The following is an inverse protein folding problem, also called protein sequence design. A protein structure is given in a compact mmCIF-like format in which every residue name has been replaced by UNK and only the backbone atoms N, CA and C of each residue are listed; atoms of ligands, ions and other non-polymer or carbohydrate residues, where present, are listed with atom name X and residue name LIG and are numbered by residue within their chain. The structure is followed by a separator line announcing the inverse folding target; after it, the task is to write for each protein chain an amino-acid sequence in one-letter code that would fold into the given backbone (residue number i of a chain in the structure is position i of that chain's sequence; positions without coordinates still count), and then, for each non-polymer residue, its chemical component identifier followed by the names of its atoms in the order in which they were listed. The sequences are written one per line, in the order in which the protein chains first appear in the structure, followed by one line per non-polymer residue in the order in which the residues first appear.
data_IF_363149801683
#
_entry.id   IF_363149801683
#
_cell.length_a   1.000
_cell.length_b   1.000
_cell.length_c   1.000
_cell.angle_alpha   90.00
_cell.angle_beta   90.00
_cell.angle_gamma   90.00
#
_symmetry.space_group_name_H-M   'P 1'
#
loop_
_entity.id
_entity.type
_entity.pdbx_description
1 polymer ?
#
# COMPACT_ATOMS: atom_id res chain seq x y z
N UNK A 1 43.09 -39.99 37.74
CA UNK A 1 43.61 -40.36 36.09
C UNK A 1 43.80 -38.50 35.36
N UNK A 2 45.91 -38.11 35.41
CA UNK A 2 45.47 -36.72 35.11
C UNK A 2 45.08 -36.67 33.66
N UNK A 3 44.61 -35.86 32.66
CA UNK A 3 44.74 -35.35 31.49
C UNK A 3 45.11 -33.63 31.91
N UNK A 4 46.40 -32.90 31.60
CA UNK A 4 47.16 -31.86 31.18
C UNK A 4 47.30 -32.16 30.02
N UNK A 5 46.91 -31.11 28.77
CA UNK A 5 47.54 -30.86 27.80
C UNK A 5 46.87 -29.17 27.42
N UNK A 6 47.97 -28.32 27.82
CA UNK A 6 48.14 -27.30 27.12
C UNK A 6 48.93 -27.32 25.28
N UNK A 7 47.87 -26.90 24.17
CA UNK A 7 48.83 -26.44 23.16
C UNK A 7 48.27 -25.26 22.25
N UNK A 8 48.89 -24.23 22.48
CA UNK A 8 49.22 -23.41 21.28
C UNK A 8 47.82 -22.90 20.90
N UNK A 9 48.18 -21.42 21.36
CA UNK A 9 47.42 -20.22 20.59
C UNK A 9 47.50 -20.24 19.30
N UNK A 10 46.60 -19.90 18.44
CA UNK A 10 47.13 -19.75 16.69
C UNK A 10 45.93 -18.18 16.97
N UNK A 11 46.74 -16.78 16.70
CA UNK A 11 45.88 -15.51 16.74
C UNK A 11 44.47 -15.83 15.73
N UNK A 12 43.11 -16.23 15.97
CA UNK A 12 42.12 -15.81 14.87
C UNK A 12 42.13 -14.47 14.11
N UNK A 13 43.04 -14.13 12.91
CA UNK A 13 43.24 -12.68 12.53
C UNK A 13 41.63 -12.66 12.20
N UNK A 14 40.94 -11.60 12.56
CA UNK A 14 39.67 -11.12 12.66
C UNK A 14 39.85 -11.07 10.88
N UNK A 15 39.01 -12.13 10.28
CA UNK A 15 37.84 -12.54 9.37
C UNK A 15 37.32 -10.96 8.65
N UNK A 16 37.48 -10.42 8.22
CA UNK A 16 36.95 -9.15 7.53
C UNK A 16 35.88 -9.70 7.19
N UNK A 17 34.82 -9.37 7.28
CA UNK A 17 33.54 -9.29 6.99
C UNK A 17 33.36 -9.97 5.31
N UNK A 18 33.02 -10.74 4.96
CA UNK A 18 33.07 -11.03 3.14
C UNK A 18 32.24 -9.70 2.55
N UNK A 19 33.09 -8.88 1.88
CA UNK A 19 32.65 -7.48 1.39
C UNK A 19 31.59 -7.79 0.63
N UNK A 20 30.71 -7.66 1.05
CA UNK A 20 29.13 -7.85 0.25
C UNK A 20 29.25 -7.03 -1.44
N UNK A 21 29.73 -7.76 -2.22
CA UNK A 21 29.51 -6.89 -3.12
C UNK A 21 28.06 -7.06 -3.64
N UNK A 22 28.07 -5.41 -3.75
CA UNK A 22 26.68 -5.19 -3.65
C UNK A 22 26.36 -5.46 -5.25
N UNK A 23 25.15 -6.44 -4.99
CA UNK A 23 25.16 -6.75 -6.41
C UNK A 23 24.06 -5.97 -7.14
N UNK A 24 24.37 -5.61 -8.67
CA UNK A 24 23.55 -4.43 -9.45
C UNK A 24 21.88 -4.30 -8.77
N UNK A 25 21.74 -3.26 -8.19
CA UNK A 25 20.84 -3.50 -8.15
C UNK A 25 19.68 -2.75 -9.32
N UNK A 26 18.63 -3.73 -9.39
CA UNK A 26 17.64 -3.45 -10.25
C UNK A 26 17.10 -2.71 -10.18
N UNK A 27 16.60 -1.79 -11.10
CA UNK A 27 16.50 -0.51 -11.56
C UNK A 27 14.49 -0.62 -10.50
N UNK A 28 14.30 0.35 -9.92
CA UNK A 28 12.90 0.14 -9.49
C UNK A 28 11.48 0.15 -10.40
N UNK A 29 10.67 -0.22 -9.77
CA UNK A 29 9.68 -0.17 -10.78
C UNK A 29 8.76 1.15 -11.17
N UNK A 30 9.02 1.39 -12.19
CA UNK A 30 8.59 2.46 -13.43
C UNK A 30 6.93 2.85 -12.64
N UNK A 31 6.56 4.14 -12.27
CA UNK A 31 5.21 4.19 -12.38
C UNK A 31 4.46 3.64 -13.96
N UNK A 32 3.00 3.15 -13.93
CA UNK A 32 2.52 3.24 -15.10
C UNK A 32 1.81 4.11 -15.76
N UNK A 33 2.27 5.14 -15.91
CA UNK A 33 1.76 6.33 -16.57
C UNK A 33 0.27 6.36 -17.26
N UNK A 34 -0.66 6.32 -16.25
CA UNK A 34 -1.72 5.83 -16.21
C UNK A 34 -2.33 7.48 -16.01
N UNK A 35 -3.02 8.27 -16.91
CA UNK A 35 -3.59 9.65 -16.48
C UNK A 35 -4.86 9.03 -15.60
N UNK A 36 -5.14 9.76 -14.67
CA UNK A 36 -6.20 9.54 -13.49
C UNK A 36 -7.11 11.16 -13.78
N UNK A 37 -8.24 11.09 -14.28
CA UNK A 37 -9.25 11.79 -13.98
C UNK A 37 -10.17 11.84 -12.88
N UNK A 38 -10.35 12.46 -11.76
CA UNK A 38 -11.05 12.98 -10.92
C UNK A 38 -12.27 12.47 -11.11
N UNK A 39 -13.00 11.41 -10.06
CA UNK A 39 -14.05 11.18 -10.56
C UNK A 39 -15.11 12.21 -9.79
N UNK A 40 -15.26 12.81 -9.16
CA UNK A 40 -15.76 14.14 -8.11
C UNK A 40 -16.54 13.62 -7.57
N UNK A 41 -16.27 12.03 -6.91
CA UNK A 41 -16.47 12.11 -5.76
C UNK A 41 -15.15 12.30 -4.61
N UNK A 42 -14.85 13.06 -3.71
CA UNK A 42 -13.98 13.11 -2.57
C UNK A 42 -13.39 12.06 -2.18
N UNK A 43 -14.13 11.40 -1.84
CA UNK A 43 -14.26 9.92 -0.93
C UNK A 43 -13.47 8.98 -1.81
N UNK A 44 -13.92 8.27 -2.91
CA UNK A 44 -13.25 7.43 -3.90
C UNK A 44 -11.96 8.70 -4.60
N UNK A 45 -11.45 10.34 -4.79
CA UNK A 45 -10.81 10.77 -5.16
C UNK A 45 -9.43 10.62 -4.13
N UNK A 46 -9.59 10.18 -3.14
CA UNK A 46 -9.15 10.38 -1.56
C UNK A 46 -8.55 8.54 -1.45
N UNK A 47 -9.39 7.70 -2.00
CA UNK A 47 -8.83 6.18 -1.65
C UNK A 47 -7.79 6.14 -2.85
N UNK A 48 -8.22 6.69 -4.46
CA UNK A 48 -6.63 6.50 -5.10
C UNK A 48 -6.13 7.36 -5.43
N UNK A 49 -5.85 8.43 -4.59
CA UNK A 49 -4.45 9.01 -4.22
C UNK A 49 -3.99 8.32 -3.55
N UNK A 50 -4.31 7.29 -2.06
CA UNK A 50 -3.84 6.65 -1.15
C UNK A 50 -3.15 5.53 -1.91
N UNK A 51 -3.91 4.93 -2.98
CA UNK A 51 -3.30 4.09 -3.71
C UNK A 51 -2.17 4.22 -5.02
N UNK A 52 -1.80 5.47 -4.99
CA UNK A 52 -0.69 6.12 -5.51
C UNK A 52 0.52 6.07 -4.77
N UNK A 53 0.13 5.88 -3.37
CA UNK A 53 1.18 6.27 -2.79
C UNK A 53 2.09 4.67 -2.24
N UNK A 54 0.96 3.86 -2.45
CA UNK A 54 1.64 2.51 -3.02
C UNK A 54 2.75 2.02 -3.91
N UNK A 55 3.31 2.63 -4.88
CA UNK A 55 4.43 3.02 -5.75
C UNK A 55 5.58 3.22 -4.93
N UNK A 56 5.44 4.10 -3.50
CA UNK A 56 6.46 4.34 -3.18
C UNK A 56 6.86 3.44 -1.85
N UNK A 57 5.93 2.90 -1.08
CA UNK A 57 6.12 1.28 -0.27
C UNK A 57 6.91 0.26 -1.40
N UNK A 58 7.54 -0.55 0.25
CA UNK A 58 8.03 -1.60 -0.55
C UNK A 58 6.72 -2.72 -0.34
N UNK A 59 7.16 -3.95 -0.96
CA UNK A 59 5.95 -4.99 -1.39
C UNK A 59 4.69 -5.37 -0.09
N UNK A 60 5.77 -5.61 0.74
CA UNK A 60 5.15 -5.95 2.17
C UNK A 60 4.19 -5.30 2.56
N UNK A 61 4.01 -3.82 2.21
CA UNK A 61 3.08 -3.04 2.81
C UNK A 61 1.88 -2.48 1.68
N UNK A 62 2.16 -3.30 0.56
CA UNK A 62 1.24 -2.95 -0.30
C UNK A 62 -0.21 -3.82 -0.50
N UNK A 63 0.02 -4.48 0.77
CA UNK A 63 -1.51 -5.49 0.38
C UNK A 63 -2.04 -4.77 1.71
N UNK A 64 -1.76 -4.48 2.83
CA UNK A 64 -2.90 -3.18 3.47
C UNK A 64 -3.20 -2.35 2.90
N UNK A 65 -2.55 -1.38 1.87
CA UNK A 65 -2.99 -0.38 1.20
C UNK A 65 -4.21 -1.02 0.23
N UNK A 66 -3.94 -2.06 -0.25
CA UNK A 66 -5.26 -2.48 -1.61
C UNK A 66 -6.66 -2.88 -0.85
N UNK A 67 -6.03 -3.62 0.61
CA UNK A 67 -7.25 -3.90 1.07
C UNK A 67 -8.03 -2.95 1.86
N UNK A 68 -7.19 -1.60 2.14
CA UNK A 68 -8.00 0.10 2.91
C UNK A 68 -8.73 0.67 1.76
N UNK A 69 -7.84 0.82 1.04
CA UNK A 69 -8.50 0.96 -0.59
C UNK A 69 -9.76 0.59 -0.97
N UNK A 70 -9.65 -0.26 -0.98
CA UNK A 70 -11.02 -1.40 -1.48
C UNK A 70 -12.03 -1.27 -0.19
N UNK A 71 -11.91 -0.94 0.77
CA UNK A 71 -12.88 -0.48 1.69
C UNK A 71 -13.38 0.35 1.90
N UNK A 72 -12.49 1.04 1.41
CA UNK A 72 -13.24 2.57 1.62
C UNK A 72 -13.78 3.20 0.21
N UNK A 73 -13.66 2.35 -1.05
CA UNK A 73 -14.35 2.48 -1.89
C UNK A 73 -16.16 2.14 -2.13
N UNK A 74 -15.63 0.74 -1.32
CA UNK A 74 -17.01 0.09 -1.09
C UNK A 74 -18.10 0.91 -0.35
N UNK A 75 -17.35 1.24 0.95
CA UNK A 75 -18.38 2.56 1.70
C UNK A 75 -18.55 3.89 1.09
N UNK A 76 -17.62 4.34 0.53
CA UNK A 76 -18.13 5.01 -1.00
C UNK A 76 -20.11 4.98 -1.77
N UNK A 77 -19.49 4.13 -2.02
CA UNK A 77 -20.25 3.37 -3.40
C UNK A 77 -21.91 3.29 -2.67
N UNK A 78 -21.62 2.52 -1.27
CA UNK A 78 -22.67 2.07 -0.36
C UNK A 78 -23.46 3.81 0.02
N UNK A 79 -23.19 4.72 0.70
CA UNK A 79 -23.15 5.87 1.01
C UNK A 79 -23.89 6.51 -0.25
N UNK A 80 -23.08 6.42 -1.49
CA UNK A 80 -23.96 6.63 -2.90
C UNK A 80 -25.49 6.32 -2.67
N UNK A 81 -25.83 4.81 -2.77
CA UNK A 81 -26.75 3.97 -2.72
C UNK A 81 -27.73 4.54 -1.67
N UNK A 82 -27.18 5.62 -0.69
CA UNK A 82 -27.97 5.51 1.01
C UNK A 82 -28.65 6.36 0.38
N UNK A 83 -28.20 7.68 -0.45
CA UNK A 83 -29.05 8.83 -0.66
C UNK A 83 -30.33 8.91 -1.19
N UNK A 84 -31.27 9.02 -0.71
CA UNK A 84 -32.77 9.19 -1.14
C UNK A 84 -32.62 9.89 -2.25
N UNK A 85 -33.40 9.84 -3.26
CA UNK A 85 -34.30 10.06 -4.59
C UNK A 85 -34.63 11.61 -4.13
N UNK A 86 -34.35 12.47 -5.00
CA UNK A 86 -35.04 13.84 -4.55
C UNK A 86 -36.41 14.09 -4.50
N UNK A 87 -37.39 14.33 -3.63
CA UNK A 87 -38.47 13.61 -3.03
C UNK A 87 -39.23 14.15 -4.27
N UNK A 88 -40.51 12.96 -4.26
CA UNK A 88 -41.52 12.87 -5.67
C UNK A 88 -42.31 14.42 -5.90
N UNK A 89 -42.47 15.09 -6.75
CA UNK A 89 -43.38 16.49 -6.65
C UNK A 89 -44.28 15.68 -6.24
N UNK A 90 -44.62 16.63 -5.23
CA UNK A 90 -46.06 16.83 -4.87
C UNK A 90 -47.17 16.79 -5.31
N UNK A 91 -47.84 15.84 -6.09
CA UNK A 91 -49.24 15.83 -7.01
C UNK A 91 -50.12 16.78 -6.51
N UNK A 92 -49.93 17.88 -6.01
CA UNK A 92 -51.11 18.85 -5.68
C UNK A 92 -51.82 19.49 -6.93
N UNK A 93 -53.05 19.60 -6.49
CA UNK A 93 -53.77 20.90 -7.65
C UNK A 93 -54.56 20.33 -8.93
N UNK A 94 -54.81 19.34 -9.09
CA UNK A 94 -56.13 19.09 -10.36
C UNK A 94 -57.41 19.08 -9.48
N UNK A 95 -57.72 19.83 -9.01
CA UNK A 95 -59.41 19.54 -8.27
C UNK A 95 -59.89 20.99 -8.27
N UNK A 96 -59.70 21.80 -9.32
CA UNK A 96 -60.62 22.51 -9.76
C UNK A 96 -62.16 21.86 -10.49
#
# INVERSE_FOLDING_TARGET
MSETTSETAAPEQPEAPPQAVAAPREPAPQPLGVPRTPTGNADVDAALERLADTDELPTDGHVEVYEDAHRQIRAALEALDERPGPPAPVAGAYRG
#
